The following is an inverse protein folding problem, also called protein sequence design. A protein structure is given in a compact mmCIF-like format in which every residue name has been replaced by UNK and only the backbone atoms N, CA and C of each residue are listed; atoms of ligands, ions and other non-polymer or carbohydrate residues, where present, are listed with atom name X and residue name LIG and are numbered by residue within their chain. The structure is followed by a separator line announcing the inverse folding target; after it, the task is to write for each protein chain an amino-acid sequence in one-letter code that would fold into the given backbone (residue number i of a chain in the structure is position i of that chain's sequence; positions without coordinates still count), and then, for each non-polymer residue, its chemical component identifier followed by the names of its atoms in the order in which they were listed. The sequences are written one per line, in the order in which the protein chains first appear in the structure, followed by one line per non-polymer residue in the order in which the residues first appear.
data_IF_005259623206
#
_entry.id   IF_005259623206
#
_cell.length_a   1.000
_cell.length_b   1.000
_cell.length_c   1.000
_cell.angle_alpha   90.00
_cell.angle_beta   90.00
_cell.angle_gamma   90.00
#
_symmetry.space_group_name_H-M   'P 1'
#
loop_
_entity.id
_entity.type
_entity.pdbx_description
1 polymer ?
#
# COMPACT_ATOMS: atom_id res chain seq x y z
N UNK A 1 4.52 -2.63 -13.71
CA UNK A 1 5.17 -0.91 -14.73
C UNK A 1 5.05 -0.33 -13.34
N UNK A 2 6.15 0.67 -13.41
CA UNK A 2 5.95 1.47 -12.24
C UNK A 2 5.93 3.52 -12.23
N UNK A 3 5.33 3.70 -11.91
CA UNK A 3 5.38 5.27 -12.53
C UNK A 3 6.22 5.73 -12.36
N UNK A 4 7.08 6.99 -13.40
CA UNK A 4 8.61 7.85 -13.25
C UNK A 4 8.92 8.13 -11.93
N UNK A 5 8.05 9.10 -11.45
CA UNK A 5 8.41 9.57 -10.20
C UNK A 5 8.96 8.20 -9.04
N UNK A 6 8.06 7.18 -9.30
CA UNK A 6 8.36 5.99 -7.70
C UNK A 6 9.16 5.02 -8.58
N UNK A 7 9.97 5.06 -9.71
CA UNK A 7 11.22 5.03 -9.94
C UNK A 7 12.28 5.03 -9.18
N UNK A 8 12.30 6.24 -9.44
CA UNK A 8 13.49 7.15 -8.86
C UNK A 8 13.96 6.37 -7.07
N UNK A 9 12.76 6.16 -6.12
CA UNK A 9 12.81 6.02 -5.11
C UNK A 9 13.25 4.17 -4.69
N UNK A 10 12.96 3.66 -5.94
CA UNK A 10 13.57 2.33 -6.21
C UNK A 10 15.14 2.53 -6.62
N UNK A 11 15.48 3.06 -7.28
CA UNK A 11 16.98 3.28 -7.88
C UNK A 11 17.50 3.77 -6.90
N UNK A 12 17.33 4.62 -5.82
CA UNK A 12 18.14 5.13 -4.98
C UNK A 12 18.55 4.10 -4.43
N UNK A 13 20.24 4.51 -4.26
CA UNK A 13 21.61 3.15 -4.04
C UNK A 13 21.08 2.41 -2.67
N UNK A 14 20.49 3.28 -1.74
CA UNK A 14 20.46 2.20 -0.60
C UNK A 14 18.92 1.47 -0.57
N UNK A 15 17.88 1.96 -1.44
CA UNK A 15 17.07 0.74 -1.62
C UNK A 15 17.23 -0.29 -1.93
N UNK A 16 17.78 -0.16 -3.54
CA UNK A 16 18.04 -1.03 -4.44
C UNK A 16 18.87 -1.94 -3.79
N UNK A 17 19.96 -1.78 -2.93
CA UNK A 17 21.12 -2.70 -1.84
C UNK A 17 20.03 -3.01 -1.34
N UNK A 18 19.32 -2.56 -0.29
CA UNK A 18 18.19 -3.60 0.42
C UNK A 18 17.83 -4.47 0.00
N UNK A 19 17.25 -4.16 -1.14
CA UNK A 19 16.36 -5.11 -2.15
C UNK A 19 16.90 -6.66 -2.97
N UNK A 20 18.02 -5.72 -3.09
CA UNK A 20 19.36 -7.14 -3.74
C UNK A 20 19.75 -7.82 -2.93
N UNK A 21 20.51 -7.30 -1.70
CA UNK A 21 21.14 -8.05 -0.73
C UNK A 21 20.33 -9.09 0.08
N UNK A 22 19.05 -8.49 0.20
CA UNK A 22 17.72 -8.96 1.58
C UNK A 22 17.57 -10.20 0.36
N UNK A 23 17.29 -10.09 -0.75
CA UNK A 23 16.19 -11.29 -1.38
C UNK A 23 16.98 -12.00 -2.35
N UNK A 24 18.16 -11.52 -3.03
CA UNK A 24 18.92 -12.54 -3.79
C UNK A 24 18.99 -12.36 -5.33
N UNK A 25 18.44 -11.24 -5.30
CA UNK A 25 17.60 -10.66 -6.72
C UNK A 25 18.83 -9.89 -7.15
N UNK A 26 18.53 -9.60 -9.14
CA UNK A 26 19.06 -8.30 -9.81
C UNK A 26 18.05 -7.70 -9.82
N UNK A 27 18.08 -6.30 -9.97
CA UNK A 27 17.62 -5.29 -10.56
C UNK A 27 17.69 -4.65 -11.67
N UNK A 28 17.16 -4.69 -12.54
CA UNK A 28 17.50 -3.38 -13.75
C UNK A 28 16.33 -2.40 -14.46
N UNK A 29 16.55 -1.73 -14.83
CA UNK A 29 15.38 -0.55 -15.29
C UNK A 29 15.40 0.19 -16.53
N UNK A 30 14.20 0.08 -16.90
CA UNK A 30 14.19 0.44 -18.67
C UNK A 30 13.07 1.22 -18.37
N UNK A 31 13.15 2.53 -18.69
CA UNK A 31 11.79 3.74 -18.61
C UNK A 31 11.14 3.65 -17.44
N UNK A 32 9.92 2.69 -17.66
CA UNK A 32 8.99 3.11 -16.61
C UNK A 32 8.71 1.83 -15.72
N UNK A 33 9.76 0.73 -16.44
CA UNK A 33 9.82 -0.81 -15.86
C UNK A 33 11.18 -1.07 -14.74
N UNK A 34 10.65 -2.12 -14.31
CA UNK A 34 11.76 -2.52 -12.97
C UNK A 34 11.74 -4.22 -13.89
N UNK A 35 13.06 -4.00 -14.11
CA UNK A 35 13.23 -5.83 -14.22
C UNK A 35 13.81 -6.54 -13.25
N UNK A 36 13.43 -7.61 -12.36
CA UNK A 36 13.60 -8.61 -11.84
C UNK A 36 13.66 -9.79 -11.91
N UNK A 37 15.32 -9.84 -11.56
CA UNK A 37 15.25 -11.67 -11.63
C UNK A 37 16.22 -12.28 -10.35
N UNK A 38 15.33 -13.25 -10.43
CA UNK A 38 15.73 -14.42 -9.27
C UNK A 38 14.53 -15.32 -9.65
N UNK A 39 14.67 -15.94 -7.73
CA UNK A 39 14.07 -17.40 -8.33
C UNK A 39 12.81 -17.59 -6.41
N UNK A 40 11.60 -18.39 -6.70
CA UNK A 40 10.84 -18.65 -6.02
C UNK A 40 10.43 -17.49 -5.07
N UNK A 41 10.36 -18.02 -3.92
CA UNK A 41 9.60 -16.71 -2.93
C UNK A 41 10.64 -15.76 -2.91
N UNK A 42 12.31 -15.62 -3.18
CA UNK A 42 12.54 -14.49 -3.20
C UNK A 42 12.02 -13.53 -4.12
N UNK A 43 12.19 -13.95 -5.50
CA UNK A 43 11.24 -13.11 -6.27
C UNK A 43 10.24 -12.47 -6.27
N UNK A 44 9.36 -13.42 -5.35
CA UNK A 44 7.76 -12.72 -5.62
C UNK A 44 7.68 -12.50 -4.31
N UNK A 45 8.80 -11.89 -3.41
CA UNK A 45 8.79 -11.29 -1.99
C UNK A 45 9.81 -9.79 -3.04
N UNK A 46 10.10 -9.67 -3.51
CA UNK A 46 10.75 -8.49 -4.73
C UNK A 46 9.92 -7.91 -5.14
N UNK A 47 9.01 -8.35 -5.59
CA UNK A 47 8.16 -8.51 -6.74
C UNK A 47 7.54 -7.64 -6.20
N UNK A 48 6.74 -7.90 -4.98
CA UNK A 48 5.98 -7.08 -3.84
C UNK A 48 5.96 -6.36 -3.31
N UNK A 49 7.69 -5.70 -3.14
CA UNK A 49 8.18 -4.52 -2.47
C UNK A 49 8.11 -3.26 -3.90
N UNK A 50 8.82 -4.05 -4.81
CA UNK A 50 8.80 -3.06 -5.84
C UNK A 50 7.53 -2.56 -6.00
N UNK A 51 6.35 -3.46 -6.52
CA UNK A 51 5.37 -2.85 -6.57
C UNK A 51 4.42 -1.97 -5.33
N UNK A 52 4.95 -2.41 -3.97
CA UNK A 52 4.64 -1.46 -2.99
C UNK A 52 4.84 -0.07 -2.87
N UNK A 53 6.50 0.02 -3.14
CA UNK A 53 7.17 1.42 -3.89
C UNK A 53 6.25 2.12 -4.78
N UNK A 54 5.74 1.11 -6.11
CA UNK A 54 5.56 1.97 -6.81
C UNK A 54 4.16 2.16 -6.58
N UNK A 55 3.57 1.82 -5.76
CA UNK A 55 1.94 2.33 -5.47
C UNK A 55 2.34 3.33 -3.99
N UNK A 56 3.30 3.86 -3.94
CA UNK A 56 3.49 5.26 -3.29
C UNK A 56 3.94 4.62 -1.75
N UNK A 57 4.24 3.94 -1.31
CA UNK A 57 5.08 3.53 -0.08
C UNK A 57 6.39 3.63 0.17
N UNK A 58 6.38 3.99 1.37
CA UNK A 58 7.97 4.27 1.32
C UNK A 58 9.03 3.14 1.68
N UNK A 59 9.84 2.79 1.35
CA UNK A 59 10.84 1.61 1.50
C UNK A 59 11.01 0.73 2.68
N UNK A 60 10.76 1.76 3.67
CA UNK A 60 10.93 1.09 5.09
C UNK A 60 9.05 0.19 5.23
N UNK A 61 8.39 1.37 4.99
CA UNK A 61 6.72 -0.05 4.46
C UNK A 61 6.98 -0.56 3.80
N UNK A 62 7.23 -0.90 2.43
CA UNK A 62 7.24 -1.90 1.45
C UNK A 62 8.18 -3.13 1.93
N UNK A 63 8.99 -2.89 2.81
CA UNK A 63 9.86 -3.95 3.43
C UNK A 63 9.45 -4.82 4.32
N UNK A 64 8.32 -4.20 4.55
CA UNK A 64 6.87 -5.06 5.72
C UNK A 64 7.16 -6.59 5.19
N UNK A 65 6.88 -6.48 3.68
CA UNK A 65 6.29 -7.69 2.93
C UNK A 65 7.79 -8.82 2.74
N UNK A 66 8.72 -8.86 3.64
CA UNK A 66 9.57 -9.49 3.70
C UNK A 66 9.59 -10.37 4.60
N UNK A 67 8.14 -10.42 5.58
CA UNK A 67 7.56 -10.89 6.55
C UNK A 67 6.67 -12.07 5.91
N UNK A 68 6.55 -13.31 6.17
CA UNK A 68 6.07 -14.20 5.69
C UNK A 68 4.33 -14.22 5.68
N UNK A 69 3.61 -13.61 6.75
CA UNK A 69 2.54 -13.51 6.98
C UNK A 69 2.00 -12.19 6.46
N UNK A 70 2.71 -11.02 5.62
CA UNK A 70 2.29 -9.53 5.55
C UNK A 70 2.15 -10.21 3.91
N UNK A 71 1.21 -9.25 3.47
CA UNK A 71 0.70 -9.17 2.16
C UNK A 71 0.35 -7.64 1.89
N UNK A 72 0.55 -7.76 0.40
CA UNK A 72 -0.29 -6.41 0.03
C UNK A 72 -1.50 -6.75 -0.96
N UNK A 73 -2.61 -5.69 -0.70
CA UNK A 73 -3.59 -5.43 -1.01
C UNK A 73 -3.89 -4.00 -1.85
N UNK A 74 -4.79 -4.22 -3.30
CA UNK A 74 -5.03 -2.93 -4.00
C UNK A 74 -6.06 -3.06 -4.21
N UNK A 75 -6.85 -1.76 -4.04
CA UNK A 75 -8.49 -1.56 -4.08
C UNK A 75 -8.21 -0.26 -5.35
N UNK A 76 -8.94 -1.08 -6.26
CA UNK A 76 -8.89 -0.04 -7.94
C UNK A 76 -10.01 0.70 -7.43
N UNK A 77 -9.84 2.03 -7.98
CA UNK A 77 -10.98 2.98 -7.89
C UNK A 77 -11.43 3.82 -9.33
N UNK A 78 -11.08 2.54 -10.54
CA UNK A 78 -10.76 3.07 -11.70
C UNK A 78 -12.40 3.17 -12.31
N UNK A 79 -13.10 2.81 -11.49
CA UNK A 79 -14.98 3.03 -12.06
C UNK A 79 -15.51 4.50 -11.76
N UNK A 80 -14.66 4.80 -10.76
CA UNK A 80 -15.49 6.12 -10.48
C UNK A 80 -15.17 7.42 -10.89
N UNK A 81 -15.89 8.11 -10.91
CA UNK A 81 -15.54 10.01 -11.73
C UNK A 81 -14.75 10.47 -11.15
N UNK A 82 -13.87 10.91 -11.28
CA UNK A 82 -13.04 11.93 -11.19
C UNK A 82 -13.36 13.08 -9.84
N UNK A 83 -14.51 13.43 -9.82
CA UNK A 83 -15.32 14.14 -8.81
C UNK A 83 -15.78 13.59 -7.30
N UNK A 84 -16.04 12.11 -8.05
CA UNK A 84 -16.29 11.48 -6.72
C UNK A 84 -15.17 10.51 -5.91
N UNK A 85 -14.00 10.62 -6.79
CA UNK A 85 -12.96 9.97 -6.61
C UNK A 85 -12.09 11.30 -5.41
N UNK A 86 -12.30 12.36 -6.03
CA UNK A 86 -11.63 13.48 -4.99
C UNK A 86 -12.03 13.37 -3.50
N UNK A 87 -13.31 13.03 -3.60
CA UNK A 87 -14.72 12.94 -2.67
C UNK A 87 -14.01 12.19 -1.20
N UNK A 88 -14.03 10.55 -2.18
CA UNK A 88 -13.68 9.62 -1.74
C UNK A 88 -12.09 9.91 -1.00
N UNK A 89 -11.26 10.46 -1.75
CA UNK A 89 -9.64 10.30 -1.07
C UNK A 89 -9.61 11.81 0.14
N UNK A 90 -10.46 12.27 -0.13
CA UNK A 90 -10.35 13.41 0.93
C UNK A 90 -10.92 12.48 2.11
N UNK A 91 -11.98 12.03 2.12
CA UNK A 91 -12.79 11.39 3.54
C UNK A 91 -11.89 10.24 3.98
N UNK A 92 -11.02 9.78 2.92
CA UNK A 92 -9.76 8.34 3.67
C UNK A 92 -8.82 9.42 4.21
N UNK A 93 -8.54 10.06 4.13
CA UNK A 93 -7.35 11.20 4.50
C UNK A 93 -8.32 11.44 5.76
N UNK A 94 -9.41 12.65 5.82
CA UNK A 94 -9.79 13.05 6.58
C UNK A 94 -9.04 14.68 7.08
N UNK A 95 -9.79 14.94 8.01
CA UNK A 95 -9.09 16.50 8.57
C UNK A 95 -7.26 16.45 8.97
N UNK A 96 -6.72 16.86 8.57
CA UNK A 96 -5.39 16.70 9.22
C UNK A 96 -4.63 15.28 9.24
N UNK A 97 -5.32 14.18 7.93
CA UNK A 97 -4.85 12.90 7.86
C UNK A 97 -5.03 11.93 8.99
N UNK A 98 -6.58 12.50 10.08
CA UNK A 98 -7.23 11.54 11.08
C UNK A 98 -7.49 10.42 10.63
N UNK A 99 -8.06 10.28 9.57
CA UNK A 99 -8.66 8.89 8.78
C UNK A 99 -8.15 8.13 8.65
N UNK A 100 -6.94 8.68 8.16
CA UNK A 100 -5.88 7.50 7.96
C UNK A 100 -5.13 6.87 8.51
N UNK A 101 -4.65 7.78 10.06
CA UNK A 101 -3.65 7.71 11.04
C UNK A 101 -4.85 6.60 11.89
N UNK A 102 -5.84 6.93 11.86
CA UNK A 102 -6.70 5.77 12.70
C UNK A 102 -7.09 4.53 12.18
N UNK A 103 -7.57 4.71 10.71
CA UNK A 103 -7.35 3.29 9.74
C UNK A 103 -5.99 2.49 10.32
N UNK A 104 -4.44 3.16 10.41
CA UNK A 104 -3.88 2.70 10.25
C UNK A 104 -2.98 2.21 11.91
N UNK A 105 -3.78 3.07 12.72
CA UNK A 105 -3.04 2.77 13.95
C UNK A 105 -4.20 1.32 14.87
N UNK A 106 -5.35 1.46 13.90
CA UNK A 106 -6.01 0.48 14.88
C UNK A 106 -6.15 -0.79 13.33
N UNK A 107 -5.84 -0.94 13.07
CA UNK A 107 -6.09 -2.51 11.77
C UNK A 107 -4.30 -2.88 11.87
N UNK A 108 -3.60 -1.89 12.18
CA UNK A 108 -2.06 -2.60 12.08
C UNK A 108 -1.21 -2.53 10.93
N UNK A 109 -2.40 -2.02 9.81
CA UNK A 109 -1.64 -1.77 8.41
C UNK A 109 -1.25 -0.87 7.98
N UNK A 110 -0.15 -0.57 7.35
CA UNK A 110 0.16 0.65 6.14
C UNK A 110 -0.76 0.68 5.07
N UNK A 111 -1.02 2.08 5.30
CA UNK A 111 -2.26 2.58 3.51
C UNK A 111 -0.93 3.69 2.66
N UNK A 112 -1.15 3.33 1.49
CA UNK A 112 -0.85 3.96 0.76
C UNK A 112 -1.66 4.84 -0.59
N UNK A 113 -2.24 6.07 -0.20
CA UNK A 113 -3.25 6.65 -1.72
C UNK A 113 -2.38 7.11 -3.04
N UNK A 114 -2.32 6.53 -3.98
CA UNK A 114 -1.74 6.80 -5.02
C UNK A 114 -2.73 6.83 -6.80
N UNK A 115 -2.70 8.11 -7.09
CA UNK A 115 -3.45 7.76 -8.40
C UNK A 115 -5.26 7.49 -7.96
N UNK A 116 -5.43 6.33 -8.66
CA UNK A 116 -6.64 5.82 -8.39
C UNK A 116 -6.51 4.61 -7.67
N UNK A 117 -5.71 4.12 -6.90
CA UNK A 117 -5.44 3.38 -6.26
C UNK A 117 -5.26 3.75 -4.25
N UNK A 118 -6.15 2.48 -3.61
CA UNK A 118 -5.51 2.60 -2.39
C UNK A 118 -4.95 1.01 -2.30
N UNK A 119 -4.05 0.92 -1.44
CA UNK A 119 -3.24 -0.32 -0.95
C UNK A 119 -3.08 -0.04 0.62
N UNK A 120 -2.62 -1.49 0.88
CA UNK A 120 -2.83 -1.69 2.09
C UNK A 120 -1.50 -2.78 2.31
N UNK A 121 -0.79 -2.60 3.67
CA UNK A 121 0.26 -3.96 3.71
C UNK A 121 -0.10 -3.99 5.03
N UNK A 122 -0.18 -5.54 5.36
CA UNK A 122 -0.91 -6.25 6.97
C UNK A 122 -0.43 -7.35 6.57
N UNK A 123 -1.00 -8.52 7.73
CA UNK A 123 -1.52 -9.55 7.83
C UNK A 123 -2.46 -9.95 7.54
N UNK A 124 -3.01 -10.98 7.58
CA UNK A 124 -4.50 -11.51 7.05
C UNK A 124 -5.58 -10.81 7.72
N UNK A 125 -5.60 -10.65 9.20
CA UNK A 125 -6.46 -10.12 10.05
C UNK A 125 -6.50 -8.69 9.39
N UNK A 126 -5.23 -7.89 9.52
CA UNK A 126 -4.90 -6.52 9.34
C UNK A 126 -5.53 -6.46 8.56
N UNK A 127 -5.46 -6.77 7.44
CA UNK A 127 -6.04 -6.28 6.29
C UNK A 127 -7.74 -6.71 6.52
N UNK A 128 -8.27 -7.38 6.52
CA UNK A 128 -9.68 -7.35 6.60
C UNK A 128 -10.20 -6.47 7.33
N UNK A 129 -9.39 -5.90 8.44
CA UNK A 129 -9.68 -4.85 9.31
C UNK A 129 -9.72 -3.33 8.55
N UNK A 130 -8.78 -3.24 8.16
CA UNK A 130 -8.24 -2.12 7.10
C UNK A 130 -9.18 -1.85 5.80
N UNK A 131 -9.38 -3.19 4.70
CA UNK A 131 -10.20 -2.86 3.85
C UNK A 131 -11.79 -2.70 3.77
N UNK A 132 -12.28 -3.43 5.43
CA UNK A 132 -14.02 -3.00 5.44
C UNK A 132 -13.77 -1.67 6.00
N UNK A 133 -13.28 -0.76 6.79
CA UNK A 133 -12.79 0.73 7.03
C UNK A 133 -12.77 1.31 5.50
N UNK A 134 -11.89 1.05 5.02
CA UNK A 134 -11.81 1.72 3.84
C UNK A 134 -13.39 1.88 2.63
N UNK A 135 -13.67 0.37 2.73
CA UNK A 135 -14.85 -0.16 1.98
C UNK A 135 -15.98 0.90 2.50
N UNK A 136 -16.09 0.54 3.95
CA UNK A 136 -17.33 1.56 4.44
C UNK A 136 -17.18 2.99 3.50
N UNK A 137 -16.10 3.61 3.93
CA UNK A 137 -15.75 5.21 3.07
C UNK A 137 -16.22 5.24 1.52
N UNK A 138 -15.73 4.55 1.08
CA UNK A 138 -16.21 4.10 -0.68
C UNK A 138 -17.62 4.25 -0.89
N UNK A 139 -18.45 3.29 0.32
CA UNK A 139 -19.57 3.28 0.20
C UNK A 139 -20.43 4.81 0.37
N UNK A 140 -20.16 5.72 1.64
CA UNK A 140 -20.45 6.64 1.91
C UNK A 140 -20.95 6.60 3.09
N UNK A 141 -20.41 6.13 4.43
CA UNK A 141 -20.89 5.92 5.49
C UNK A 141 -20.06 6.97 6.09
N UNK A 142 -20.68 6.97 7.23
CA UNK A 142 -20.09 8.56 7.92
C UNK A 142 -18.65 8.11 8.71
N UNK A 143 -18.15 9.06 9.16
CA UNK A 143 -16.81 8.93 9.93
C UNK A 143 -17.25 8.26 10.92
N UNK A 144 -17.80 8.85 11.67
CA UNK A 144 -18.33 7.98 13.39
C UNK A 144 -18.71 6.77 13.30
N UNK A 145 -19.21 6.30 12.12
CA UNK A 145 -19.72 4.47 11.64
C UNK A 145 -18.47 3.96 11.58
N UNK A 146 -17.67 4.41 11.33
CA UNK A 146 -16.17 3.38 10.31
C UNK A 146 -15.11 3.26 11.70
N UNK A 147 -15.30 4.89 12.75
CA UNK A 147 -14.39 4.49 14.04
C UNK A 147 -14.93 3.73 14.82
N UNK A 148 -16.18 3.98 15.00
CA UNK A 148 -16.78 2.38 15.94
C UNK A 148 -16.47 1.51 15.30
N UNK A 149 -16.52 1.04 14.19
CA UNK A 149 -16.08 -0.24 13.48
C UNK A 149 -14.55 -0.48 13.76
N UNK A 150 -13.87 0.44 13.57
CA UNK A 150 -12.80 0.14 14.24
C UNK A 150 -12.15 -0.23 15.46
N UNK A 151 -13.06 0.52 16.52
CA UNK A 151 -12.76 0.51 18.03
C UNK A 151 -13.23 -1.26 18.21
N UNK A 152 -14.14 -1.12 17.85
CA UNK A 152 -14.63 -2.69 18.24
C UNK A 152 -13.61 -4.19 17.10
N UNK A 153 -13.17 -3.65 16.29
CA UNK A 153 -12.34 -4.59 15.62
C UNK A 153 -10.80 -4.92 15.56
N UNK A 154 -10.41 -3.83 16.65
CA UNK A 154 -9.14 -4.07 17.19
C UNK A 154 -8.92 -5.24 17.83
N UNK A 155 -7.88 -5.76 16.93
CA UNK A 155 -6.90 -7.19 17.98
C UNK A 155 -6.62 -7.21 19.04
#
# INVERSE_FOLDING_TARGET
MVPQNRIKVIKDAKTRSQITKSLNVKLSFQENSALIEGEGLELYQAKNIVKAIGRGFSPENAFRLLKEDEMIETIELNQINENKLKIIKSRLIGTNGKTWKMIENFSGCCLSIYGKTVSIIGNYEQLNIAREAIQMIIRGSKHSKVYSFLYQAKP
#
